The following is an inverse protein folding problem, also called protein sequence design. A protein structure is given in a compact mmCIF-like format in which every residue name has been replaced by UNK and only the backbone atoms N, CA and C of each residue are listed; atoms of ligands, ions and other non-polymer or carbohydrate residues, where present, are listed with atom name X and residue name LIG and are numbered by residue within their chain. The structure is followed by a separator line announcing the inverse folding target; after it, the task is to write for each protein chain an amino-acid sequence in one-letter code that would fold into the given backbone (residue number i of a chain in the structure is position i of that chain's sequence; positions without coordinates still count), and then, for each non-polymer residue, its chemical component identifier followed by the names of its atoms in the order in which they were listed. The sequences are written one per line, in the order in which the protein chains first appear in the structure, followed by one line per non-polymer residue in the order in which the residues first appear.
data_IF_504555545569
#
_entry.id   IF_504555545569
#
_cell.length_a   1.000
_cell.length_b   1.000
_cell.length_c   1.000
_cell.angle_alpha   90.00
_cell.angle_beta   90.00
_cell.angle_gamma   90.00
#
_symmetry.space_group_name_H-M   'P 1'
#
loop_
_entity.id
_entity.type
_entity.pdbx_description
1 polymer ?
#
# COMPACT_ATOMS: atom_id res chain seq x y z
N UNK A 1 16.36 19.09 -8.23
CA UNK A 1 15.57 17.95 -9.12
C UNK A 1 13.89 18.50 -8.88
N UNK A 2 13.31 18.43 -9.82
CA UNK A 2 12.01 18.46 -9.98
C UNK A 2 11.08 17.28 -9.65
N UNK A 3 10.09 17.70 -8.67
CA UNK A 3 8.92 16.16 -8.41
C UNK A 3 8.36 15.64 -9.60
N UNK A 4 8.56 16.10 -10.56
CA UNK A 4 8.27 15.30 -12.02
C UNK A 4 9.40 14.06 -12.01
N UNK A 5 10.36 14.44 -11.92
CA UNK A 5 11.89 13.25 -12.12
C UNK A 5 11.30 12.14 -10.84
N UNK A 6 11.18 12.67 -9.79
CA UNK A 6 10.82 11.54 -8.89
C UNK A 6 9.89 10.72 -8.90
N UNK A 7 9.02 11.30 -9.10
CA UNK A 7 7.57 10.56 -9.77
C UNK A 7 7.62 9.74 -10.70
N UNK A 8 8.50 9.78 -11.84
CA UNK A 8 8.50 9.02 -12.20
C UNK A 8 8.99 7.89 -12.42
N UNK A 9 9.93 7.97 -11.12
CA UNK A 9 10.64 6.70 -10.61
C UNK A 9 9.58 5.99 -9.89
N UNK A 10 8.35 6.39 -9.70
CA UNK A 10 7.59 5.58 -8.65
C UNK A 10 6.70 4.60 -9.50
N UNK A 11 6.16 3.54 -9.62
CA UNK A 11 4.84 2.54 -10.05
C UNK A 11 3.76 2.91 -8.32
N UNK A 12 3.10 2.68 -8.98
CA UNK A 12 1.51 2.16 -7.90
C UNK A 12 1.74 0.44 -7.74
N UNK A 13 1.32 0.87 -6.17
CA UNK A 13 1.37 -0.66 -5.81
C UNK A 13 -0.26 -0.71 -5.10
N UNK A 14 -1.18 -1.78 -5.18
CA UNK A 14 -2.49 -1.73 -4.41
C UNK A 14 -1.73 -2.65 -3.79
N UNK A 15 -2.21 -2.70 -2.39
CA UNK A 15 -2.31 -3.95 -1.47
C UNK A 15 -3.15 -4.39 -0.97
N UNK A 16 -3.49 -5.12 -0.93
CA UNK A 16 -4.71 -5.99 -0.28
C UNK A 16 -4.41 -6.73 0.50
N UNK A 17 -5.06 -7.10 1.76
CA UNK A 17 -4.25 -8.10 3.01
C UNK A 17 -5.73 -8.68 3.37
N UNK A 18 -5.56 -10.15 3.62
CA UNK A 18 -6.55 -10.32 4.60
C UNK A 18 -5.82 -11.70 5.68
N UNK A 19 -5.98 -11.03 7.02
CA UNK A 19 -5.55 -12.08 8.02
C UNK A 19 -6.35 -12.59 8.92
N UNK A 20 -5.98 -13.90 9.87
CA UNK A 20 -7.52 -14.37 10.35
C UNK A 20 -7.49 -13.61 11.20
N UNK A 21 -8.72 -14.02 12.20
CA UNK A 21 -9.23 -13.76 13.17
C UNK A 21 -8.73 -14.14 14.83
N UNK A 22 -7.36 -13.96 15.55
CA UNK A 22 -7.29 -14.45 16.61
C UNK A 22 -5.96 -13.72 16.97
N UNK A 23 -5.85 -13.92 17.82
CA UNK A 23 -4.72 -12.68 18.63
C UNK A 23 -3.89 -12.23 18.01
N UNK A 24 -3.11 -13.23 17.87
CA UNK A 24 -1.70 -13.30 17.32
C UNK A 24 -1.81 -12.50 15.71
N UNK A 25 -2.70 -12.72 14.77
CA UNK A 25 -3.08 -12.20 13.46
C UNK A 25 -3.33 -10.90 13.88
N UNK A 26 -4.22 -10.56 15.13
CA UNK A 26 -4.58 -9.24 15.08
C UNK A 26 -3.72 -8.25 15.89
N UNK A 27 -2.61 -9.10 16.18
CA UNK A 27 -1.43 -8.10 16.68
C UNK A 27 -0.58 -8.23 15.20
N UNK A 28 -0.36 -8.81 14.24
CA UNK A 28 0.30 -8.67 12.99
C UNK A 28 -0.50 -7.76 12.36
N UNK A 29 -1.73 -8.00 11.87
CA UNK A 29 -2.43 -6.47 11.69
C UNK A 29 -2.26 -5.18 11.80
N UNK A 30 -1.97 -4.67 12.91
CA UNK A 30 -1.98 -3.92 13.49
C UNK A 30 -0.60 -3.18 13.19
N UNK A 31 0.54 -4.40 13.31
CA UNK A 31 1.71 -3.99 12.88
C UNK A 31 1.48 -3.76 10.85
N UNK A 32 1.13 -4.47 10.59
CA UNK A 32 1.13 -4.08 8.84
C UNK A 32 0.41 -2.80 8.81
N UNK A 33 -0.82 -2.61 9.42
CA UNK A 33 -1.44 -1.07 9.00
C UNK A 33 -0.43 -0.29 9.59
N UNK A 34 0.05 -0.34 10.56
CA UNK A 34 1.23 1.09 10.68
C UNK A 34 2.56 1.01 9.58
N UNK A 35 2.93 -0.37 9.29
CA UNK A 35 3.84 -0.22 8.73
C UNK A 35 3.70 0.29 7.06
N UNK A 36 2.72 0.29 6.78
CA UNK A 36 2.10 0.47 5.40
C UNK A 36 1.14 1.97 5.34
N UNK A 37 0.92 2.26 6.21
CA UNK A 37 0.73 3.58 6.72
C UNK A 37 1.93 4.91 6.50
N UNK A 38 3.17 4.57 6.73
CA UNK A 38 4.14 5.27 6.71
C UNK A 38 4.88 4.90 4.79
N UNK A 39 4.14 4.43 4.09
CA UNK A 39 4.32 4.01 2.80
C UNK A 39 3.49 4.31 1.70
N UNK A 40 1.77 4.60 2.40
CA UNK A 40 0.83 4.93 1.45
C UNK A 40 -0.09 5.15 2.28
N UNK A 41 -1.24 5.27 1.63
CA UNK A 41 -2.78 5.61 1.99
C UNK A 41 -3.68 4.80 2.14
N UNK A 42 -4.45 4.46 3.43
CA UNK A 42 -5.24 3.62 3.25
C UNK A 42 -6.56 3.79 2.80
N UNK A 43 -7.57 3.52 1.76
CA UNK A 43 -8.40 3.91 0.92
C UNK A 43 -9.68 2.90 1.66
N UNK A 44 -9.43 1.73 2.02
CA UNK A 44 -10.37 0.71 2.27
C UNK A 44 -9.77 0.01 3.74
N UNK A 45 -10.43 -0.85 4.33
CA UNK A 45 -10.26 -1.34 5.79
C UNK A 45 -8.48 -2.08 5.42
N UNK A 46 -8.68 -3.23 4.66
CA UNK A 46 -7.03 -3.58 4.60
C UNK A 46 -6.81 -3.60 2.75
N UNK A 47 -6.90 -2.12 2.49
CA UNK A 47 -6.49 -2.07 1.26
C UNK A 47 -5.72 -0.67 1.51
N UNK A 48 -4.52 -0.70 0.82
CA UNK A 48 -3.30 0.34 0.80
C UNK A 48 -3.05 1.16 -0.58
N UNK A 49 -2.94 2.46 -1.30
CA UNK A 49 -2.65 2.38 -2.51
C UNK A 49 -1.28 3.14 -1.82
N UNK A 50 0.22 2.90 -2.86
CA UNK A 50 1.33 3.67 -1.99
C UNK A 50 2.01 3.84 -3.75
N UNK A 51 2.57 4.65 -4.21
CA UNK A 51 3.42 5.26 -4.72
C UNK A 51 5.06 4.78 -4.90
N UNK A 52 5.65 3.96 -5.14
CA UNK A 52 6.94 4.06 -4.76
C UNK A 52 7.52 3.90 -5.40
N UNK A 53 9.19 4.52 -5.05
CA UNK A 53 10.55 4.05 -6.00
C UNK A 53 10.76 2.55 -5.80
N UNK A 54 11.73 1.99 -6.69
CA UNK A 54 12.42 0.67 -6.46
C UNK A 54 12.91 0.42 -5.42
N UNK A 55 13.77 1.51 -4.94
CA UNK A 55 14.13 1.38 -3.49
C UNK A 55 13.03 1.54 -2.40
N UNK A 56 12.16 1.44 -2.50
CA UNK A 56 11.16 2.13 -1.62
C UNK A 56 10.28 0.64 -1.38
N UNK A 57 10.41 0.72 -2.37
CA UNK A 57 9.67 -0.96 -2.52
C UNK A 57 11.05 -1.80 -1.84
N UNK A 58 11.57 -1.94 -2.41
CA UNK A 58 12.83 -3.20 -1.46
C UNK A 58 12.93 -3.07 -0.09
N UNK A 59 12.72 -1.82 0.13
CA UNK A 59 12.71 -1.59 1.34
C UNK A 59 11.05 -2.36 2.65
N UNK A 60 10.40 -2.19 1.82
CA UNK A 60 9.07 -2.36 2.76
C UNK A 60 8.98 -4.06 2.31
N UNK A 61 9.72 -4.42 1.17
CA UNK A 61 9.66 -6.39 1.24
C UNK A 61 10.04 -6.64 2.04
N UNK A 62 11.60 -6.25 2.73
CA UNK A 62 12.40 -6.72 3.70
C UNK A 62 11.08 -6.59 4.83
N UNK A 63 10.47 -5.49 4.92
CA UNK A 63 9.80 -5.60 6.17
C UNK A 63 8.66 -6.68 6.14
N UNK A 64 7.52 -6.48 5.12
CA UNK A 64 6.65 -7.02 5.19
C UNK A 64 7.01 -8.93 5.26
N UNK A 65 8.30 -9.27 4.99
CA UNK A 65 8.77 -10.39 5.22
C UNK A 65 9.35 -10.95 6.35
N UNK A 66 9.41 -9.84 7.18
CA UNK A 66 9.86 -10.09 8.62
C UNK A 66 8.36 -10.59 9.40
N UNK A 67 7.01 -9.94 8.76
CA UNK A 67 6.35 -9.78 9.44
C UNK A 67 5.19 -10.48 8.84
N UNK A 68 5.11 -11.05 7.82
CA UNK A 68 3.73 -11.63 7.27
C UNK A 68 4.18 -13.37 7.96
N UNK A 69 3.24 -14.07 8.01
CA UNK A 69 2.78 -15.02 8.50
C UNK A 69 2.16 -16.37 7.04
N UNK A 70 3.59 -16.55 5.92
CA UNK A 70 2.77 -17.05 4.81
C UNK A 70 1.85 -18.18 4.62
N UNK A 71 1.59 -18.83 6.27
CA UNK A 71 0.76 -20.29 6.18
C UNK A 71 -0.62 -19.64 6.15
N UNK A 72 -0.91 -18.44 7.46
CA UNK A 72 -1.67 -17.92 8.08
C UNK A 72 -2.55 -17.07 6.91
N UNK A 73 -1.04 -15.74 6.75
CA UNK A 73 -1.99 -14.14 6.04
C UNK A 73 -1.67 -14.32 4.46
N UNK A 74 -2.41 -13.77 3.86
CA UNK A 74 -2.87 -13.38 2.46
C UNK A 74 -2.63 -12.01 2.10
N UNK A 75 -1.43 -11.72 1.89
CA UNK A 75 -1.29 -10.18 1.36
C UNK A 75 -0.65 -10.43 -0.27
N UNK A 76 -1.59 -9.27 -1.22
CA UNK A 76 -1.58 -9.04 -2.38
C UNK A 76 -1.18 -7.69 -2.74
N UNK A 77 0.14 -7.88 -3.65
CA UNK A 77 0.55 -6.74 -4.25
C UNK A 77 0.29 -6.33 -5.87
N UNK A 78 -0.94 -5.32 -5.99
CA UNK A 78 -0.48 -5.61 -7.50
C UNK A 78 -0.24 -4.26 -7.78
N UNK A 79 0.48 -4.51 -9.34
CA UNK A 79 2.00 -3.27 -9.77
C UNK A 79 0.89 -3.11 -11.09
N UNK A 80 0.74 -1.53 -10.99
CA UNK A 80 0.48 -0.53 -11.90
C UNK A 80 0.98 0.88 -12.54
N UNK A 81 1.26 1.02 -13.50
CA UNK A 81 1.93 2.37 -14.18
C UNK A 81 0.93 3.23 -13.69
N UNK A 82 1.69 4.39 -13.62
CA UNK A 82 0.42 5.70 -13.67
C UNK A 82 -0.24 5.81 -14.56
N UNK A 83 -0.06 5.75 -15.49
CA UNK A 83 -1.05 5.88 -16.47
C UNK A 83 -2.18 5.02 -16.69
N UNK A 84 -2.21 3.68 -15.48
CA UNK A 84 -3.60 3.18 -15.50
C UNK A 84 -4.13 3.39 -14.43
N UNK A 85 -3.73 3.83 -13.47
CA UNK A 85 -3.95 4.57 -12.20
C UNK A 85 -4.80 5.94 -12.63
N UNK A 86 -4.37 6.85 -13.15
CA UNK A 86 -4.74 7.59 -13.43
C UNK A 86 -6.37 7.76 -14.41
N UNK A 87 -6.61 6.38 -14.50
CA UNK A 87 -7.77 5.95 -15.41
C UNK A 87 -8.88 5.80 -14.22
N UNK A 88 -8.51 5.93 -13.11
CA UNK A 88 -9.63 5.29 -11.94
C UNK A 88 -10.86 5.50 -12.03
N UNK A 89 -11.61 5.04 -12.05
CA UNK A 89 -13.07 5.58 -12.18
C UNK A 89 -13.39 4.98 -10.63
N UNK A 90 -14.11 5.90 -9.78
CA UNK A 90 -15.05 6.05 -8.72
C UNK A 90 -16.19 6.27 -8.39
N UNK A 91 -17.18 5.19 -8.09
CA UNK A 91 -18.07 5.56 -7.58
C UNK A 91 -18.43 5.67 -6.08
N UNK A 92 -19.05 6.74 -5.99
CA UNK A 92 -19.79 7.24 -4.62
C UNK A 92 -18.77 8.27 -4.09
N UNK A 93 -18.31 7.85 -2.15
CA UNK A 93 -17.35 9.21 -2.26
C UNK A 93 -16.05 8.85 -1.95
N UNK A 94 -15.23 9.70 -2.51
CA UNK A 94 -13.90 9.24 -2.45
C UNK A 94 -13.17 10.23 -1.83
N UNK A 95 -12.78 9.53 -0.11
CA UNK A 95 -12.71 10.11 0.62
C UNK A 95 -11.20 9.68 1.30
N UNK A 96 -10.01 10.06 0.88
CA UNK A 96 -9.07 9.50 1.42
C UNK A 96 -9.09 9.84 3.00
N UNK A 97 -8.79 8.90 3.50
CA UNK A 97 -8.09 9.32 4.92
C UNK A 97 -7.18 10.36 5.42
N UNK A 98 -5.95 10.17 4.45
CA UNK A 98 -4.74 11.08 4.58
C UNK A 98 -4.74 11.87 3.25
N UNK A 99 -4.88 13.47 3.29
CA UNK A 99 -4.51 14.35 2.41
C UNK A 99 -3.74 13.87 1.31
N UNK A 100 -2.33 13.89 1.66
CA UNK A 100 -1.11 13.95 0.82
C UNK A 100 -0.36 12.65 0.32
N UNK A 101 -1.23 11.63 0.20
CA UNK A 101 -0.32 10.84 0.19
C UNK A 101 -0.61 10.40 -1.45
N UNK A 102 -1.76 10.71 -1.97
CA UNK A 102 -1.74 10.11 -3.43
C UNK A 102 -2.22 11.22 -3.92
N UNK A 103 -1.74 12.09 -4.47
CA UNK A 103 -2.20 13.82 -4.93
C UNK A 103 -1.52 13.33 -6.78
N UNK A 104 -2.74 13.28 -7.35
CA UNK A 104 -2.27 13.19 -8.86
C UNK A 104 -2.20 14.58 -9.75
#
# INVERSE_FOLDING_TARGET
MSESVMQRDTLFYLMVYDLPDNRAANKRRKRLHDLLSGYGTRVQYSVFECFLTAVQFARLRVRLDELIQPEEDCLRIYVLDRGSVKRTIVYGSDRPRQVSAIVL
#
